data_IF_227051270506
#
_entry.id   IF_227051270506
#
_cell.length_a   1.000
_cell.length_b   1.000
_cell.length_c   1.000
_cell.angle_alpha   90.00
_cell.angle_beta   90.00
_cell.angle_gamma   90.00
#
_symmetry.space_group_name_H-M   'P 1'
#
loop_
_entity.id
_entity.type
_entity.pdbx_description
1 polymer ?
#
# COMPACT_ATOMS: atom_id res chain seq x y z
N UNK A 1 -21.07 19.83 6.45
CA UNK A 1 -21.94 18.62 5.94
C UNK A 1 -22.34 17.63 7.26
N UNK A 2 -22.40 18.33 8.50
CA UNK A 2 -22.60 17.75 10.12
C UNK A 2 -21.57 17.58 10.15
N UNK A 3 -21.16 16.87 9.98
CA UNK A 3 -19.76 16.00 10.78
C UNK A 3 -18.98 16.90 11.24
N UNK A 4 -18.53 16.19 12.99
CA UNK A 4 -17.10 17.03 13.51
C UNK A 4 -15.79 16.56 13.66
N UNK A 5 -15.88 15.33 12.44
CA UNK A 5 -14.47 15.16 11.90
C UNK A 5 -14.57 14.24 10.55
N UNK A 6 -13.36 14.45 10.03
CA UNK A 6 -13.11 13.84 8.63
C UNK A 6 -13.39 12.49 8.62
N UNK A 7 -13.07 11.91 9.76
CA UNK A 7 -12.87 10.34 10.12
C UNK A 7 -14.56 9.70 10.12
N UNK A 8 -15.28 10.44 10.65
CA UNK A 8 -16.67 10.00 10.52
C UNK A 8 -17.41 10.43 9.45
N UNK A 9 -16.67 11.32 8.55
CA UNK A 9 -17.22 11.31 7.31
C UNK A 9 -16.98 10.41 6.09
N UNK A 10 -15.61 9.95 6.44
CA UNK A 10 -15.15 8.66 5.78
C UNK A 10 -15.83 7.58 5.90
N UNK A 11 -15.92 6.79 7.16
CA UNK A 11 -16.87 6.24 8.04
C UNK A 11 -18.19 5.94 7.19
N UNK A 12 -19.09 6.73 7.22
CA UNK A 12 -20.29 6.77 6.24
C UNK A 12 -20.00 6.94 4.96
N UNK A 13 -19.01 7.34 4.32
CA UNK A 13 -18.89 6.90 2.78
C UNK A 13 -18.36 5.10 2.50
N UNK A 14 -17.40 5.40 3.21
CA UNK A 14 -17.42 3.47 3.44
C UNK A 14 -18.46 2.70 3.37
N UNK A 15 -19.44 2.96 4.30
CA UNK A 15 -20.67 2.49 4.85
C UNK A 15 -21.32 2.04 3.69
N UNK A 16 -21.68 3.20 3.00
CA UNK A 16 -22.53 4.44 1.73
C UNK A 16 -22.21 3.30 0.12
N UNK A 17 -20.78 2.82 0.08
CA UNK A 17 -19.96 1.99 -1.02
C UNK A 17 -20.28 0.60 -0.72
N UNK A 18 -19.86 0.55 0.39
CA UNK A 18 -20.65 -1.52 0.73
C UNK A 18 -21.80 -2.04 0.25
N UNK A 19 -22.84 -0.98 0.81
CA UNK A 19 -24.23 -1.13 1.22
C UNK A 19 -24.46 -0.98 -0.72
N UNK A 20 -24.34 -0.16 -1.38
CA UNK A 20 -24.84 0.46 -2.65
C UNK A 20 -23.94 -0.08 -3.75
N UNK A 21 -23.18 -0.51 -3.37
CA UNK A 21 -21.93 -1.10 -4.55
C UNK A 21 -21.45 -2.72 -4.39
N UNK A 22 -21.28 -3.09 -2.85
CA UNK A 22 -20.97 -4.47 -2.57
C UNK A 22 -19.12 -4.15 -3.09
N UNK A 23 -18.57 -2.86 -3.37
CA UNK A 23 -17.19 -2.71 -3.24
C UNK A 23 -16.99 -2.82 -1.81
N UNK A 24 -15.45 -3.33 -2.00
CA UNK A 24 -14.46 -3.12 -0.43
C UNK A 24 -14.03 -2.29 -0.09
N UNK A 25 -14.01 -1.29 0.68
CA UNK A 25 -13.24 -0.06 1.00
C UNK A 25 -11.94 -0.70 1.16
N UNK A 26 -10.66 0.26 0.52
CA UNK A 26 -9.44 -0.07 1.48
C UNK A 26 -9.52 1.94 1.66
N UNK A 27 -9.15 2.04 3.05
CA UNK A 27 -8.83 3.46 3.41
C UNK A 27 -7.83 3.78 4.31
N UNK A 28 -7.13 4.81 3.24
CA UNK A 28 -6.23 5.14 3.35
C UNK A 28 -6.26 6.75 3.72
N UNK A 29 -6.75 7.29 4.77
CA UNK A 29 -6.77 9.10 5.24
C UNK A 29 -5.71 9.69 6.26
N UNK A 30 -4.46 9.32 5.97
CA UNK A 30 -3.50 9.60 6.94
C UNK A 30 -2.92 8.94 8.43
N UNK A 31 -3.14 10.12 8.87
CA UNK A 31 -3.03 9.66 10.36
C UNK A 31 -3.79 9.32 11.33
N UNK A 32 -3.79 8.18 11.75
CA UNK A 32 -4.89 7.85 12.68
C UNK A 32 -5.23 7.40 14.01
N UNK A 33 -5.87 7.74 15.11
CA UNK A 33 -5.99 7.30 16.51
C UNK A 33 -6.55 5.74 16.32
N UNK A 34 -5.83 5.02 17.40
CA UNK A 34 -6.61 3.93 17.90
C UNK A 34 -8.46 3.55 17.53
N UNK A 35 -8.76 4.71 18.22
CA UNK A 35 -9.85 5.09 17.92
C UNK A 35 -11.05 4.99 16.73
N UNK A 36 -9.81 6.12 15.81
CA UNK A 36 -9.77 6.19 14.09
C UNK A 36 -10.23 5.01 13.38
N UNK A 37 -9.24 3.99 13.98
CA UNK A 37 -8.74 2.81 13.09
C UNK A 37 -10.14 1.97 13.84
N UNK A 38 -10.63 1.68 14.91
CA UNK A 38 -11.66 1.28 15.59
C UNK A 38 -12.75 1.28 15.14
N UNK A 39 -13.45 2.90 14.37
CA UNK A 39 -14.31 3.46 14.17
C UNK A 39 -14.38 3.10 12.59
N UNK A 40 -13.37 2.68 11.68
CA UNK A 40 -13.51 2.38 10.52
C UNK A 40 -13.47 0.68 10.14
N UNK A 41 -13.03 0.08 11.39
CA UNK A 41 -12.78 -1.14 10.98
C UNK A 41 -13.92 -2.05 10.42
N UNK A 42 -15.12 -1.67 11.17
CA UNK A 42 -16.62 -2.51 10.43
C UNK A 42 -17.11 -2.00 8.85
N UNK A 43 -16.33 -0.93 8.14
CA UNK A 43 -16.71 -0.69 6.96
C UNK A 43 -15.37 -0.78 5.89
N UNK A 44 -14.50 -1.13 6.61
CA UNK A 44 -13.32 -1.28 5.53
C UNK A 44 -12.72 -2.93 5.72
N UNK A 45 -12.46 -3.29 4.01
CA UNK A 45 -11.53 -4.44 4.43
C UNK A 45 -10.41 -4.63 4.87
N UNK A 46 -9.81 -2.85 4.30
CA UNK A 46 -8.32 -2.72 4.81
C UNK A 46 -7.96 -1.61 4.67
N UNK A 47 -7.14 -1.08 5.69
CA UNK A 47 -6.58 0.64 5.99
C UNK A 47 -5.02 0.24 5.82
N UNK A 48 -4.45 1.77 5.19
CA UNK A 48 -2.99 1.62 4.67
C UNK A 48 -2.70 3.44 5.72
N UNK A 49 -1.06 3.58 5.57
CA UNK A 49 -0.52 4.30 6.06
C UNK A 49 0.76 3.94 5.41
N UNK A 50 1.35 4.70 4.57
CA UNK A 50 2.58 4.91 3.84
C UNK A 50 3.86 5.39 5.35
N UNK A 51 4.33 4.61 6.17
CA UNK A 51 5.94 4.88 6.22
C UNK A 51 6.57 5.86 5.79
N UNK A 52 6.61 5.62 4.68
CA UNK A 52 7.92 6.67 3.67
C UNK A 52 9.26 6.40 4.31
N UNK A 53 9.71 7.02 5.42
CA UNK A 53 10.58 6.45 6.01
C UNK A 53 10.74 6.83 7.80
N UNK A 54 12.13 5.86 8.13
CA UNK A 54 11.65 6.55 9.50
C UNK A 54 13.38 7.54 9.76
N UNK A 55 13.80 8.36 9.07
CA UNK A 55 14.55 9.64 9.04
C UNK A 55 13.78 10.25 9.11
N UNK A 56 14.42 10.99 10.50
CA UNK A 56 14.00 12.10 11.20
C UNK A 56 15.37 13.49 10.49
N UNK A 57 16.08 13.19 10.07
CA UNK A 57 16.58 14.00 9.51
C UNK A 57 16.36 14.77 8.26
N UNK A 58 14.93 13.81 7.31
CA UNK A 58 14.15 14.59 6.32
C UNK A 58 13.03 15.54 7.01
N UNK A 59 12.82 15.93 8.44
CA UNK A 59 12.09 16.69 9.09
C UNK A 59 12.72 17.87 8.86
N UNK A 60 14.69 17.93 9.35
CA UNK A 60 14.96 18.97 9.45
C UNK A 60 15.02 19.91 8.07
N UNK A 61 15.87 21.18 8.29
CA UNK A 61 15.55 22.24 7.23
C UNK A 61 16.77 21.80 5.96
N UNK A 62 15.83 21.95 4.67
CA UNK A 62 16.36 21.53 3.78
C UNK A 62 15.95 19.65 2.89
N UNK A 63 14.94 18.95 4.23
CA UNK A 63 14.32 17.97 4.40
C UNK A 63 13.24 18.27 3.87
N UNK A 64 12.72 16.51 2.94
CA UNK A 64 11.66 16.83 2.19
C UNK A 64 10.47 16.62 2.92
N UNK A 65 10.80 16.50 4.31
CA UNK A 65 8.99 16.33 5.40
C UNK A 65 9.08 17.39 5.73
N UNK A 66 9.94 18.58 5.85
CA UNK A 66 9.83 19.62 6.95
C UNK A 66 8.92 20.31 6.98
N UNK A 67 8.37 20.80 7.97
CA UNK A 67 7.00 21.40 8.56
C UNK A 67 5.98 20.30 7.99
N UNK A 68 6.17 18.91 8.38
CA UNK A 68 5.18 17.97 7.65
C UNK A 68 4.95 17.19 9.05
N UNK A 69 4.16 17.66 10.23
CA UNK A 69 3.69 17.24 11.77
C UNK A 69 3.29 15.64 11.02
N UNK A 70 2.37 15.09 10.12
CA UNK A 70 2.28 13.57 10.01
C UNK A 70 2.95 12.73 8.96
N UNK A 71 4.04 13.81 8.71
CA UNK A 71 5.07 12.82 8.32
C UNK A 71 6.66 12.55 9.60
N UNK A 72 6.09 12.74 10.91
CA UNK A 72 7.25 12.39 11.71
C UNK A 72 7.08 10.89 12.23
N UNK A 73 8.23 10.34 11.79
CA UNK A 73 8.33 8.38 11.27
C UNK A 73 7.36 8.06 12.91
N UNK A 74 7.53 8.59 14.27
CA UNK A 74 7.07 7.93 15.51
C UNK A 74 5.43 8.01 15.28
N UNK A 75 4.79 9.15 14.91
CA UNK A 75 3.80 8.92 14.53
C UNK A 75 2.76 8.49 13.37
N UNK A 76 3.57 7.80 12.63
CA UNK A 76 3.34 7.05 11.71
C UNK A 76 3.52 5.65 11.80
N UNK A 77 4.35 4.79 12.64
CA UNK A 77 4.32 4.28 12.92
C UNK A 77 3.55 3.65 14.20
N UNK A 78 3.05 4.71 15.14
CA UNK A 78 2.36 4.23 16.09
C UNK A 78 0.56 4.01 16.01
N UNK A 79 0.65 4.88 14.36
CA UNK A 79 -1.20 4.44 13.57
C UNK A 79 -0.50 2.89 12.78
N UNK A 80 0.26 2.56 12.42
CA UNK A 80 0.67 1.12 11.96
C UNK A 80 0.63 -0.01 12.79
N UNK A 81 1.43 0.37 14.04
CA UNK A 81 1.20 -0.15 15.47
C UNK A 81 -0.24 -0.39 16.00
N UNK A 82 -1.17 0.62 15.94
CA UNK A 82 -2.61 0.43 16.66
C UNK A 82 -3.37 -0.08 15.29
N UNK A 83 -3.03 -0.09 14.11
CA UNK A 83 -3.81 -1.19 13.24
C UNK A 83 -3.70 -2.91 13.44
N UNK A 84 -2.45 -2.77 14.02
CA UNK A 84 -1.83 -4.29 14.61
C UNK A 84 -2.31 -4.81 15.83
N UNK A 85 -2.74 -3.85 16.92
CA UNK A 85 -2.85 -3.89 18.04
C UNK A 85 -4.49 -4.45 17.79
N UNK A 86 -5.69 -3.78 16.97
CA UNK A 86 -6.70 -3.87 16.40
C UNK A 86 -7.43 -5.23 15.32
N UNK A 87 -6.22 -5.57 15.24
CA UNK A 87 -6.01 -6.68 14.13
C UNK A 87 -6.60 -6.08 12.76
N UNK A 88 -6.24 -4.97 12.04
CA UNK A 88 -7.02 -4.56 10.38
C UNK A 88 -5.62 -5.13 9.27
N UNK A 89 -5.91 -5.75 8.25
CA UNK A 89 -5.05 -5.87 7.60
C UNK A 89 -4.53 -4.26 6.68
N UNK A 90 -3.60 -4.19 6.51
CA UNK A 90 -2.26 -2.98 7.21
C UNK A 90 -1.62 -3.00 5.54
N UNK A 91 -1.46 -2.02 4.83
CA UNK A 91 -0.44 -1.44 3.55
C UNK A 91 -0.01 -0.58 4.36
N UNK A 92 1.76 -0.35 4.24
CA UNK A 92 2.29 0.55 4.59
C UNK A 92 3.56 0.46 3.29
N UNK A 93 4.62 1.14 3.48
CA UNK A 93 5.70 1.07 3.14
C UNK A 93 6.47 2.29 2.82
N UNK A 94 7.77 2.38 1.83
CA UNK A 94 8.94 3.44 2.08
C UNK A 94 8.60 4.49 0.46
N UNK A 95 8.98 5.22 0.81
CA UNK A 95 8.90 6.75 -0.25
C UNK A 95 10.86 6.72 -0.63
N UNK A 96 11.03 5.85 -1.72
CA UNK A 96 12.67 6.66 -1.90
C UNK A 96 13.03 7.65 -3.25
N UNK A 97 14.15 8.25 -2.61
CA UNK A 97 14.47 9.48 -3.85
C UNK A 97 13.92 10.49 -3.36
N UNK A 98 13.71 10.76 -1.86
CA UNK A 98 13.63 11.97 -0.70
C UNK A 98 14.89 12.34 -0.56
N UNK A 99 16.14 12.04 -0.53
CA UNK A 99 17.21 12.23 0.02
C UNK A 99 17.41 11.51 1.39
N UNK A 100 16.73 10.47 1.52
CA UNK A 100 17.33 9.48 2.33
C UNK A 100 18.61 8.62 2.12
N UNK A 101 19.33 8.12 2.70
CA UNK A 101 20.18 7.32 2.74
C UNK A 101 19.53 5.46 2.20
N UNK A 102 20.61 4.90 1.85
CA UNK A 102 20.74 3.30 1.36
C UNK A 102 20.16 2.76 2.88
N UNK A 103 20.89 3.12 3.88
CA UNK A 103 20.64 2.78 5.40
C UNK A 103 19.73 2.84 6.09
N UNK A 104 18.80 4.09 5.41
CA UNK A 104 17.75 4.74 6.30
C UNK A 104 16.51 3.64 5.25
N UNK A 105 16.61 3.66 4.62
CA UNK A 105 15.82 2.81 3.65
C UNK A 105 15.73 1.25 4.42
N UNK A 106 16.80 0.36 4.60
CA UNK A 106 17.34 -0.34 5.40
C UNK A 106 16.11 -0.63 6.73
N UNK A 107 16.77 0.47 7.62
CA UNK A 107 16.42 0.38 8.82
C UNK A 107 14.56 1.12 8.91
N UNK A 108 14.09 1.84 7.93
CA UNK A 108 12.50 1.73 7.32
C UNK A 108 12.07 0.09 7.54
N UNK A 109 12.63 -0.79 6.60
CA UNK A 109 11.99 -1.98 6.40
C UNK A 109 12.14 -2.85 7.55
N UNK A 110 12.94 -2.47 8.65
CA UNK A 110 13.27 -3.35 9.51
C UNK A 110 11.91 -3.02 10.58
N UNK A 111 12.04 -1.84 10.09
CA UNK A 111 11.02 -1.21 11.29
C UNK A 111 9.51 -1.40 10.85
N UNK A 112 9.01 -1.75 9.65
CA UNK A 112 7.98 -2.35 9.36
C UNK A 112 8.00 -4.06 9.51
N UNK A 113 9.07 -4.67 9.37
CA UNK A 113 9.56 -5.59 9.96
C UNK A 113 9.17 -6.46 11.29
N UNK A 114 9.50 -5.55 12.33
CA UNK A 114 9.26 -5.48 13.56
C UNK A 114 8.03 -5.73 14.07
N UNK A 115 7.22 -4.49 13.59
CA UNK A 115 5.63 -4.67 13.45
C UNK A 115 5.33 -5.72 12.92
N UNK A 116 5.46 -6.17 11.93
CA UNK A 116 4.98 -7.59 10.94
C UNK A 116 4.88 -8.90 12.05
N UNK A 117 6.21 -8.77 12.48
CA UNK A 117 6.84 -10.10 13.29
C UNK A 117 5.96 -9.93 14.56
N UNK A 118 5.12 -8.72 15.41
CA UNK A 118 4.80 -8.41 16.10
C UNK A 118 3.33 -8.71 16.31
N UNK A 119 2.61 -8.28 15.39
CA UNK A 119 1.45 -8.34 15.02
C UNK A 119 0.86 -8.87 13.98
N UNK A 120 1.48 -9.63 12.98
CA UNK A 120 0.94 -10.31 11.79
C UNK A 120 0.10 -9.63 10.81
N UNK A 121 -0.04 -8.26 10.93
CA UNK A 121 -1.08 -7.53 10.30
C UNK A 121 -0.66 -6.77 8.87
N UNK A 122 0.43 -6.90 8.85
CA UNK A 122 0.86 -5.76 7.42
C UNK A 122 0.99 -6.74 6.46
N UNK A 123 0.03 -6.80 5.48
CA UNK A 123 -0.29 -7.28 4.01
C UNK A 123 0.43 -7.07 2.98
N UNK A 124 0.89 -5.89 2.75
CA UNK A 124 1.69 -5.50 1.60
C UNK A 124 2.44 -4.18 2.25
N UNK A 125 3.66 -4.29 1.31
CA UNK A 125 4.62 -2.75 1.87
C UNK A 125 4.65 -2.45 0.52
N UNK A 126 4.87 -1.33 0.00
CA UNK A 126 5.07 -0.26 -1.28
C UNK A 126 6.34 -0.13 -0.75
N UNK A 127 6.97 -0.38 -2.17
CA UNK A 127 8.24 0.48 -2.72
C UNK A 127 8.11 1.15 -3.41
N UNK A 128 7.97 2.91 -3.05
CA UNK A 128 7.39 3.71 -3.77
C UNK A 128 8.58 4.82 -4.32
N UNK A 129 8.91 5.08 -6.11
CA UNK A 129 9.43 5.84 -6.17
C UNK A 129 9.15 7.74 -6.17
N UNK A 130 9.88 8.09 -5.40
CA UNK A 130 9.66 10.14 -6.00
C UNK A 130 9.91 10.44 -7.16
N UNK A 131 8.88 10.70 -7.77
CA UNK A 131 8.33 11.57 -9.51
C UNK A 131 8.32 13.47 -9.23
N UNK A 132 9.02 14.01 -9.80
CA UNK A 132 9.30 15.51 -9.64
C UNK A 132 8.15 15.75 -9.84
N UNK A 133 7.48 17.00 -9.44
CA UNK A 133 6.48 17.53 -10.05
C UNK A 133 6.24 19.35 -9.95
N UNK A 134 6.69 19.78 -11.41
CA UNK A 134 6.46 21.43 -11.40
C UNK A 134 6.12 22.49 -9.82
N UNK A 135 5.41 22.13 -9.65
CA UNK A 135 4.89 22.56 -8.37
C UNK A 135 5.53 22.30 -7.47
N UNK A 136 6.32 21.42 -6.90
CA UNK A 136 7.05 20.95 -5.34
C UNK A 136 8.27 21.91 -5.21
N UNK A 137 8.85 21.98 -4.01
CA UNK A 137 9.82 21.97 -4.13
C UNK A 137 10.95 21.30 -4.52
N UNK A 138 11.09 20.04 -4.68
CA UNK A 138 11.87 19.17 -5.11
C UNK A 138 11.52 18.93 -6.63
N UNK A 139 11.40 20.32 -7.26
CA UNK A 139 10.85 19.76 -8.45
C UNK A 139 12.20 19.60 -9.78
N UNK A 140 13.01 19.77 -8.80
CA UNK A 140 14.78 19.64 -9.64
C UNK A 140 15.45 18.75 -9.01
N UNK A 141 14.73 18.09 -8.32
CA UNK A 141 15.41 17.03 -7.46
C UNK A 141 15.40 15.50 -7.92
N UNK A 142 16.71 15.00 -8.25
CA UNK A 142 16.80 13.87 -9.25
C UNK A 142 15.84 12.50 -8.71
N UNK A 143 15.48 11.85 -9.87
CA UNK A 143 14.26 10.80 -9.36
C UNK A 143 15.35 9.68 -9.25
N UNK A 144 15.06 8.49 -8.69
CA UNK A 144 14.85 7.42 -8.54
C UNK A 144 15.71 6.34 -9.83
N UNK A 145 17.07 6.05 -9.92
CA UNK A 145 16.92 5.05 -11.23
C UNK A 145 16.22 3.77 -10.99
N UNK A 146 16.09 3.11 -12.88
CA UNK A 146 15.77 1.80 -12.19
C UNK A 146 16.14 0.97 -11.35
N UNK A 147 17.45 0.85 -11.41
CA UNK A 147 18.94 0.20 -10.25
C UNK A 147 18.33 0.60 -9.17
N UNK A 148 17.92 1.86 -8.52
CA UNK A 148 17.61 2.17 -7.38
C UNK A 148 16.27 1.10 -6.44
N UNK A 149 15.58 1.32 -7.72
CA UNK A 149 14.26 0.42 -7.54
C UNK A 149 14.47 -1.19 -7.44
N UNK A 150 14.64 -1.87 -8.42
CA UNK A 150 15.58 -3.26 -8.28
C UNK A 150 16.18 -3.93 -6.94
N UNK A 151 17.18 -3.02 -6.85
CA UNK A 151 18.20 -2.74 -5.33
C UNK A 151 17.21 -2.91 -4.10
N UNK A 152 16.65 -1.71 -3.88
CA UNK A 152 15.51 -1.79 -3.21
C UNK A 152 14.28 -2.70 -2.85
N UNK A 153 13.68 -3.54 -4.13
CA UNK A 153 12.93 -4.04 -3.77
C UNK A 153 13.53 -5.56 -3.30
N UNK A 154 14.31 -5.51 -4.29
CA UNK A 154 15.67 -7.17 -3.54
C UNK A 154 15.77 -7.01 -2.17
N UNK A 155 16.38 -6.30 -1.90
CA UNK A 155 16.11 -5.75 -0.07
C UNK A 155 15.03 -5.70 0.49
N UNK A 156 13.51 -5.50 0.21
CA UNK A 156 12.56 -5.48 0.84
C UNK A 156 12.68 -6.97 0.98
N UNK A 157 12.54 -7.37 -0.58
CA UNK A 157 12.05 -9.10 -0.33
C UNK A 157 12.88 -9.88 0.89
N UNK A 158 14.45 -9.72 0.77
CA UNK A 158 15.53 -10.38 1.92
C UNK A 158 15.04 -10.32 3.40
N UNK A 159 14.63 -8.55 3.25
CA UNK A 159 14.35 -8.20 5.16
C UNK A 159 12.69 -8.75 5.45
N UNK A 160 11.61 -8.73 4.64
CA UNK A 160 10.60 -9.13 4.80
C UNK A 160 9.96 -10.53 4.30
N UNK A 161 10.79 -11.48 3.97
CA UNK A 161 10.55 -12.62 3.25
C UNK A 161 9.62 -12.89 2.53
N UNK A 162 8.73 -14.24 2.78
CA UNK A 162 8.02 -14.46 1.77
C UNK A 162 6.36 -14.37 2.12
N UNK A 163 6.15 -13.60 3.15
CA UNK A 163 4.70 -13.95 4.22
C UNK A 163 4.10 -12.53 4.09
N UNK A 164 5.28 -11.13 3.45
CA UNK A 164 4.58 -10.03 3.05
C UNK A 164 4.95 -9.62 1.94
N UNK A 165 3.64 -9.53 1.08
CA UNK A 165 3.80 -8.77 0.15
C UNK A 165 4.77 -7.55 -0.25
N UNK A 166 5.17 -7.75 -1.89
CA UNK A 166 6.00 -6.81 -1.95
C UNK A 166 5.58 -6.18 -2.94
N UNK A 167 5.28 -4.25 -2.92
CA UNK A 167 4.69 -3.87 -4.09
C UNK A 167 5.46 -3.25 -4.26
N UNK A 168 5.21 -2.37 -5.78
CA UNK A 168 5.83 -1.24 -6.93
C UNK A 168 4.54 -0.41 -7.54
N UNK A 169 4.22 0.71 -7.71
CA UNK A 169 3.04 0.56 -8.97
C UNK A 169 3.89 0.99 -10.53
N UNK A 170 3.36 0.71 -11.13
CA UNK A 170 4.24 0.36 -12.49
C UNK A 170 3.98 1.60 -13.28
N UNK A 171 2.72 2.72 -13.06
CA UNK A 171 3.19 3.30 -13.67
C UNK A 171 4.10 4.53 -13.65
N UNK A 172 4.93 4.60 -12.18
CA UNK A 172 5.70 5.59 -11.88
C UNK A 172 6.96 5.21 -12.50
N UNK A 173 7.25 3.95 -13.49
CA UNK A 173 8.42 3.72 -14.09
C UNK A 173 8.01 2.80 -15.35
N UNK A 174 7.40 3.17 -16.33
CA UNK A 174 7.17 2.51 -17.20
C UNK A 174 7.75 2.00 -18.22
N UNK A 175 9.09 2.31 -18.35
CA UNK A 175 10.17 1.79 -18.89
C UNK A 175 11.14 0.76 -17.56
N UNK A 176 10.53 -0.83 -17.66
CA UNK A 176 11.30 -1.47 -16.83
C UNK A 176 10.12 -1.57 -16.00
N UNK A 177 9.38 -1.47 -15.69
CA UNK A 177 8.62 -1.87 -14.21
C UNK A 177 8.81 -3.10 -14.04
N UNK A 178 8.13 -4.21 -15.24
CA UNK A 178 8.34 -5.70 -15.20
C UNK A 178 9.39 -6.63 -14.88
N UNK A 179 10.67 -5.59 -14.65
CA UNK A 179 11.94 -6.33 -14.20
C UNK A 179 11.80 -6.35 -12.44
N UNK A 180 10.83 -5.50 -12.06
CA UNK A 180 10.72 -5.68 -10.21
C UNK A 180 10.00 -6.59 -10.15
N UNK A 181 9.27 -8.00 -11.04
CA UNK A 181 9.43 -9.23 -10.63
C UNK A 181 10.43 -10.15 -10.14
N UNK A 182 11.50 -9.59 -11.14
CA UNK A 182 12.75 -10.31 -11.02
C UNK A 182 14.01 -10.21 -9.70
N UNK A 183 13.20 -8.91 -9.21
CA UNK A 183 13.65 -8.33 -8.27
C UNK A 183 13.12 -8.97 -6.94
N UNK A 184 11.78 -9.57 -6.79
CA UNK A 184 11.08 -10.29 -5.59
C UNK A 184 10.38 -9.47 -5.47
N UNK A 185 9.44 -8.38 -6.04
CA UNK A 185 8.04 -8.27 -6.22
C UNK A 185 7.04 -9.04 -6.52
N UNK A 186 5.97 -9.27 -6.02
CA UNK A 186 4.48 -10.02 -6.02
C UNK A 186 3.45 -9.47 -6.06
N UNK A 187 3.33 -7.99 -6.04
CA UNK A 187 2.11 -7.55 -5.77
C UNK A 187 2.11 -5.79 -7.10
N UNK A 188 1.49 -5.52 -7.62
CA UNK A 188 1.24 -4.57 -8.67
C UNK A 188 0.37 -3.73 -8.02
N UNK A 189 0.10 -4.13 -7.10
CA UNK A 189 -1.29 -3.25 -6.41
C UNK A 189 -2.81 -2.97 -7.42
N UNK A 190 -3.35 -1.75 -6.58
CA UNK A 190 -4.41 -1.26 -7.10
C UNK A 190 -3.98 -0.67 -8.73
N UNK A 191 -4.08 -1.31 -9.64
CA UNK A 191 -4.50 -1.23 -10.95
C UNK A 191 -5.52 -0.51 -11.65
N UNK A 192 -5.93 0.88 -11.98
CA UNK A 192 -7.24 1.08 -12.27
C UNK A 192 -7.33 1.15 -14.07
N UNK A 193 -8.34 0.50 -14.53
CA UNK A 193 -8.46 0.46 -16.01
C UNK A 193 -9.25 1.95 -16.27
N UNK A 194 -10.34 2.33 -14.94
CA UNK A 194 -11.17 3.70 -15.15
C UNK A 194 -10.38 4.78 -14.86
N UNK A 195 -9.83 4.85 -13.37
CA UNK A 195 -9.52 6.07 -12.81
C UNK A 195 -8.18 6.41 -13.16
N UNK A 196 -7.59 7.32 -13.35
CA UNK A 196 -6.26 7.63 -13.21
C UNK A 196 -5.63 7.70 -11.75
N UNK A 197 -4.23 7.78 -11.80
CA UNK A 197 -3.52 7.79 -10.41
C UNK A 197 -3.90 9.53 -9.77
N UNK A 198 -4.77 9.83 -8.95
CA UNK A 198 -5.07 11.23 -8.47
C UNK A 198 -3.70 11.67 -8.01
N UNK A 199 -2.69 11.00 -7.29
CA UNK A 199 -1.31 11.25 -6.78
C UNK A 199 -0.34 12.03 -7.69
N UNK A 200 -0.16 10.99 -8.91
CA UNK A 200 0.59 11.05 -10.23
C UNK A 200 0.07 11.23 -11.44
N UNK A 201 -1.26 12.64 -11.59
CA UNK A 201 -1.90 12.62 -12.41
C UNK A 201 -1.04 12.58 -14.07
N UNK A 202 -0.17 12.60 -14.31
CA UNK A 202 0.53 13.06 -15.40
C UNK A 202 1.09 11.16 -15.58
N UNK A 203 1.14 10.02 -14.45
CA UNK A 203 1.11 8.90 -14.82
C UNK A 203 0.21 7.75 -14.83
N UNK A 204 0.09 8.17 -16.63
CA UNK A 204 -1.02 6.90 -16.64
C UNK A 204 -0.76 4.98 -15.92
N UNK A 205 -1.88 4.63 -15.49
CA UNK A 205 -1.19 3.20 -14.99
C UNK A 205 -1.59 2.33 -16.97
N UNK A 206 -1.11 1.11 -16.64
CA UNK A 206 -0.33 0.26 -18.23
C UNK A 206 -1.90 0.00 -18.45
N UNK A 207 -2.36 -0.76 -19.12
CA UNK A 207 -3.31 -1.56 -19.19
C UNK A 207 -3.36 -2.58 -18.97
N UNK A 208 -4.45 -3.45 -18.57
CA UNK A 208 -4.56 -4.48 -17.48
C UNK A 208 -3.95 -5.82 -18.59
N UNK A 209 -4.36 -5.62 -19.73
CA UNK A 209 -3.51 -6.76 -20.86
C UNK A 209 -2.09 -6.80 -20.42
N UNK A 210 -1.86 -5.28 -21.28
CA UNK A 210 -0.16 -5.16 -21.14
C UNK A 210 0.55 -5.74 -19.63
N UNK A 211 -0.01 -5.34 -18.69
CA UNK A 211 0.53 -5.89 -17.29
C UNK A 211 0.76 -7.21 -17.19
N UNK A 212 -0.50 -8.06 -17.55
CA UNK A 212 -0.57 -9.43 -17.88
C UNK A 212 0.32 -10.17 -18.73
N UNK A 213 0.68 -9.47 -19.55
CA UNK A 213 1.56 -9.99 -21.09
C UNK A 213 2.99 -10.15 -20.53
N UNK A 214 3.46 -8.73 -19.88
CA UNK A 214 4.88 -8.46 -19.18
C UNK A 214 4.84 -9.86 -18.24
N UNK A 215 4.50 -9.74 -17.43
CA UNK A 215 4.39 -10.33 -16.06
C UNK A 215 4.26 -11.88 -16.76
N UNK A 216 3.75 -12.39 -17.68
CA UNK A 216 3.33 -14.20 -17.73
C UNK A 216 5.18 -14.02 -19.27
N UNK A 217 5.42 -13.24 -19.51
CA UNK A 217 6.47 -13.33 -20.46
C UNK A 217 7.56 -13.49 -19.52
N UNK A 218 7.77 -13.23 -18.12
CA UNK A 218 8.61 -13.27 -17.25
C UNK A 218 8.41 -14.94 -16.33
N UNK A 219 7.64 -15.78 -16.75
CA UNK A 219 7.51 -17.29 -16.49
C UNK A 219 6.21 -16.67 -14.85
N UNK A 220 6.25 -15.84 -14.92
CA UNK A 220 4.79 -15.18 -13.72
C UNK A 220 3.54 -15.25 -14.13
N UNK A 221 2.83 -15.53 -13.13
CA UNK A 221 1.41 -16.15 -13.37
C UNK A 221 0.56 -14.47 -12.54
N UNK A 222 -0.30 -13.56 -13.76
CA UNK A 222 -0.75 -12.22 -13.12
C UNK A 222 -2.15 -13.00 -12.30
N UNK A 223 -2.68 -12.60 -11.33
CA UNK A 223 -4.17 -12.88 -10.52
C UNK A 223 -4.85 -11.95 -9.93
N UNK A 224 -5.87 -11.20 -10.09
CA UNK A 224 -6.67 -10.49 -9.40
C UNK A 224 -6.90 -10.49 -7.99
N UNK A 225 -6.58 -10.31 -6.83
CA UNK A 225 -7.22 -10.50 -5.33
C UNK A 225 -8.23 -9.03 -5.33
N UNK A 226 -8.47 -9.33 -4.07
CA UNK A 226 -8.93 -8.16 -3.57
C UNK A 226 -8.55 -7.15 -3.00
N UNK A 227 -9.02 -5.90 -2.24
CA UNK A 227 -8.11 -4.79 -1.23
C UNK A 227 -7.63 -5.56 0.37
N UNK A 228 -8.09 -6.62 0.50
CA UNK A 228 -7.70 -7.28 1.20
C UNK A 228 -7.13 -9.14 0.45
N UNK A 229 -5.50 -9.17 1.34
CA UNK A 229 -5.05 -10.22 0.66
C UNK A 229 -5.88 -11.92 0.88
N UNK A 230 -5.36 -12.80 0.62
CA UNK A 230 -5.86 -14.08 0.58
C UNK A 230 -5.38 -14.74 2.07
N UNK A 231 -3.98 -14.28 2.83
CA UNK A 231 -4.11 -14.76 4.05
C UNK A 231 -4.75 -13.95 4.82
N UNK A 232 -5.04 -13.06 4.98
CA UNK A 232 -5.90 -12.26 5.60
C UNK A 232 -7.48 -12.81 5.61
N UNK A 233 -7.85 -12.84 3.99
CA UNK A 233 -9.38 -14.09 3.98
C UNK A 233 -9.10 -15.04 4.23
N UNK A 234 -8.25 -15.99 4.49
CA UNK A 234 -7.90 -16.94 5.16
C UNK A 234 -8.46 -17.44 6.81
N UNK A 235 -7.68 -16.21 7.90
CA UNK A 235 -7.52 -15.49 8.98
C UNK A 235 -8.94 -14.78 9.45
N UNK A 236 -9.71 -14.83 7.99
CA UNK A 236 -10.90 -13.19 8.59
C UNK A 236 -11.58 -13.49 10.13
N UNK A 237 -11.39 -14.90 10.77
CA UNK A 237 -11.99 -14.87 12.25
C UNK A 237 -11.69 -13.77 13.25
N UNK A 238 -10.04 -13.42 12.44
CA UNK A 238 -9.05 -12.85 13.23
C UNK A 238 -9.08 -11.26 13.06
N UNK A 239 -9.31 -10.91 11.19
CA UNK A 239 -9.08 -10.16 10.68
C UNK A 239 -9.72 -9.12 10.54
N UNK A 240 -10.84 -9.88 10.07
CA UNK A 240 -12.07 -9.18 9.50
C UNK A 240 -12.97 -8.92 10.28
N UNK A 241 -14.08 -7.81 9.85
CA UNK A 241 -15.07 -7.54 10.76
C UNK A 241 -16.00 -8.31 10.33
N UNK A 242 -17.14 -9.13 10.74
CA UNK A 242 -17.72 -10.41 10.46
C UNK A 242 -18.99 -9.51 9.37
N UNK A 243 -19.35 -8.41 8.99
CA UNK A 243 -20.26 -7.84 8.11
C UNK A 243 -18.74 -8.18 6.91
N UNK A 244 -18.04 -7.53 6.67
CA UNK A 244 -16.60 -7.39 6.32
C UNK A 244 -16.50 -9.05 5.72
N UNK A 245 -16.21 -9.99 6.44
CA UNK A 245 -15.78 -11.46 5.84
C UNK A 245 -17.01 -11.97 5.50
N UNK A 246 -18.22 -11.86 5.58
CA UNK A 246 -19.37 -11.99 4.68
C UNK A 246 -19.31 -11.80 3.21
N UNK A 247 -19.05 -10.63 2.99
CA UNK A 247 -18.97 -9.93 1.95
C UNK A 247 -17.68 -10.47 0.81
N UNK A 248 -16.59 -10.37 1.42
CA UNK A 248 -15.49 -11.01 0.57
C UNK A 248 -15.61 -12.52 0.74
N UNK A 249 -16.15 -13.27 1.30
CA UNK A 249 -16.51 -14.73 1.21
C UNK A 249 -17.24 -14.93 -0.46
N UNK A 250 -18.13 -14.15 -0.64
CA UNK A 250 -18.91 -14.22 -1.64
C UNK A 250 -17.89 -14.15 -3.19
N UNK A 251 -16.93 -13.13 -2.96
CA UNK A 251 -16.25 -12.92 -3.96
C UNK A 251 -14.77 -13.64 -4.41
N UNK A 252 -14.53 -14.37 -3.35
CA UNK A 252 -13.26 -15.43 -3.89
C UNK A 252 -13.49 -16.66 -3.75
N UNK A 253 -12.31 -16.92 -4.43
CA UNK A 253 -11.72 -18.47 -4.65
C UNK A 253 -11.78 -19.49 -3.37
N UNK A 254 -11.29 -20.67 -3.50
CA UNK A 254 -10.79 -21.64 -2.33
C UNK A 254 -9.90 -20.75 -2.27
N UNK A 255 -8.76 -20.30 -2.52
CA UNK A 255 -7.09 -19.75 -2.56
C UNK A 255 -7.41 -18.32 -2.11
N UNK A 256 -8.36 -17.89 -1.92
CA UNK A 256 -8.51 -16.44 -1.22
C UNK A 256 -8.38 -15.01 -2.16
N UNK A 257 -8.45 -15.12 -3.87
CA UNK A 257 -8.24 -14.78 -4.81
C UNK A 257 -9.36 -14.20 -5.63
N UNK A 258 -9.90 -13.21 -6.47
CA UNK A 258 -11.08 -13.54 -7.51
C UNK A 258 -11.32 -14.47 -8.00
N UNK A 259 -12.03 -15.26 -8.67
CA UNK A 259 -12.37 -16.62 -9.57
C UNK A 259 -11.89 -16.09 -11.04
N UNK A 260 -11.15 -16.80 -11.32
CA UNK A 260 -10.81 -16.94 -13.01
C UNK A 260 -11.85 -16.24 -13.76
N UNK A 261 -12.73 -16.77 -13.73
CA UNK A 261 -13.87 -16.37 -14.20
C UNK A 261 -14.86 -14.91 -14.51
N UNK A 262 -13.98 -13.91 -13.04
CA UNK A 262 -14.23 -12.70 -12.78
C UNK A 262 -13.47 -11.78 -12.83
N UNK A 263 -11.80 -12.52 -13.39
CA UNK A 263 -10.95 -10.99 -13.63
C UNK A 263 -11.40 -10.53 -14.59
N UNK A 264 -10.74 -9.57 -14.55
CA UNK A 264 -10.80 -8.28 -15.30
C UNK A 264 -10.05 -8.15 -16.83
N UNK A 265 -9.45 -8.95 -16.90
CA UNK A 265 -8.68 -9.35 -18.15
C UNK A 265 -9.16 -10.64 -18.97
#
# INVERSE_FOLDING_TARGET
RGYARTIEYLRDMCALVLERTGLLPHANPGVMTEDDIALLRPVTASMGLMLETISERLLERGGAHRGCPDKVPAVRLETIEAAGRLRVPFTTGILIGIGETSHERVDSLYAIRALQDRYGHIQEVIVQNFRRKADIRMRDWPEPTLLDMLRTLAVARLILGTTTAVQAPPNLMPDGYDLYLLAGLDDWGGVSPVTRDFINPERAWPHLRELKERTERLGFTLRERLAVYPEYVRQGDTFLDPAIREQVAGMVDAGGLVPPEKELW
#
